data_IF_023867917457
#
_entry.id   IF_023867917457
#
_cell.length_a   1.000
_cell.length_b   1.000
_cell.length_c   1.000
_cell.angle_alpha   90.00
_cell.angle_beta   90.00
_cell.angle_gamma   90.00
#
_symmetry.space_group_name_H-M   'P 1'
#
loop_
_entity.id
_entity.type
_entity.pdbx_description
1 polymer ?
#
# COMPACT_ATOMS: atom_id res chain seq x y z
N UNK A 1 25.24 -37.26 124.27
CA UNK A 1 24.76 -38.32 122.50
C UNK A 1 24.96 -37.58 121.40
N UNK A 2 26.13 -37.57 121.33
CA UNK A 2 26.45 -37.85 119.55
C UNK A 2 25.49 -37.26 118.81
N UNK A 3 26.08 -36.28 117.74
CA UNK A 3 26.87 -36.59 116.20
C UNK A 3 25.85 -36.18 115.41
N UNK A 4 26.14 -35.05 114.61
CA UNK A 4 25.59 -35.06 113.48
C UNK A 4 25.91 -33.73 112.32
N UNK A 5 27.53 -34.05 112.00
CA UNK A 5 27.74 -33.01 110.71
C UNK A 5 26.91 -32.93 109.36
N UNK A 6 27.00 -32.21 109.07
CA UNK A 6 26.76 -32.74 107.63
C UNK A 6 26.92 -30.84 106.58
N UNK A 7 27.40 -31.59 106.13
CA UNK A 7 28.55 -30.60 104.84
C UNK A 7 27.96 -29.76 104.02
N UNK A 8 27.98 -28.49 103.74
CA UNK A 8 27.53 -27.74 102.29
C UNK A 8 28.64 -27.93 101.33
N UNK A 9 28.05 -28.39 100.23
CA UNK A 9 28.57 -28.80 98.88
C UNK A 9 27.47 -27.60 98.34
N UNK A 10 29.20 -27.02 97.79
CA UNK A 10 29.58 -25.37 96.43
C UNK A 10 29.12 -26.70 94.98
N UNK A 11 28.30 -25.87 94.50
CA UNK A 11 27.37 -26.59 92.84
C UNK A 11 29.08 -26.36 92.45
N UNK A 12 28.88 -27.81 91.55
CA UNK A 12 30.58 -27.98 90.67
C UNK A 12 29.95 -27.27 89.42
N UNK A 13 31.24 -26.42 88.96
CA UNK A 13 31.59 -25.86 87.50
C UNK A 13 31.17 -26.87 86.69
N UNK A 14 30.14 -27.00 85.79
CA UNK A 14 30.06 -27.77 84.38
C UNK A 14 30.79 -27.09 83.65
N UNK A 15 32.14 -28.09 83.37
CA UNK A 15 33.02 -27.64 82.24
C UNK A 15 32.63 -27.74 80.67
N UNK A 16 32.73 -26.48 80.13
CA UNK A 16 31.88 -26.77 78.65
C UNK A 16 32.86 -27.26 78.35
N UNK A 17 32.52 -28.73 77.48
CA UNK A 17 32.94 -29.24 76.53
C UNK A 17 32.78 -28.44 75.22
N UNK A 18 33.99 -27.76 74.60
CA UNK A 18 34.02 -27.52 73.16
C UNK A 18 33.76 -28.68 71.92
N UNK A 19 32.88 -29.06 71.80
CA UNK A 19 32.51 -29.31 70.97
C UNK A 19 32.88 -28.84 69.45
N UNK A 20 34.25 -28.90 69.17
CA UNK A 20 35.02 -27.08 68.07
C UNK A 20 35.77 -28.03 67.21
N UNK A 21 34.94 -29.20 66.92
CA UNK A 21 35.65 -30.00 65.74
C UNK A 21 34.93 -30.11 64.20
N UNK A 22 33.82 -29.59 63.59
CA UNK A 22 33.14 -29.46 62.57
C UNK A 22 32.70 -28.09 61.89
N UNK A 23 33.32 -27.04 62.04
CA UNK A 23 33.40 -26.09 61.53
C UNK A 23 34.45 -25.53 60.79
N UNK A 24 34.65 -26.21 59.57
CA UNK A 24 35.94 -25.82 58.75
C UNK A 24 35.81 -24.14 58.11
N UNK A 25 37.10 -23.88 58.65
CA UNK A 25 36.63 -22.50 57.99
C UNK A 25 36.85 -22.16 56.64
N UNK A 26 35.74 -21.09 56.19
CA UNK A 26 35.82 -20.77 54.50
C UNK A 26 36.87 -20.27 54.33
N UNK A 27 37.73 -20.29 53.40
CA UNK A 27 39.18 -19.79 52.56
C UNK A 27 38.60 -18.50 51.84
N UNK A 28 38.78 -17.42 52.85
CA UNK A 28 38.02 -15.91 52.16
C UNK A 28 39.34 -15.40 51.68
N UNK A 29 40.15 -16.04 51.14
CA UNK A 29 41.40 -15.56 50.39
C UNK A 29 41.17 -14.29 49.53
N UNK A 30 41.49 -14.21 48.17
CA UNK A 30 40.96 -13.27 47.24
C UNK A 30 40.41 -13.54 46.27
N UNK A 31 38.96 -13.22 47.33
CA UNK A 31 37.80 -13.02 46.12
C UNK A 31 37.75 -12.22 45.49
N UNK A 32 38.03 -11.72 44.04
CA UNK A 32 37.79 -11.50 42.95
C UNK A 32 36.22 -11.52 42.62
N UNK A 33 35.16 -10.68 43.71
CA UNK A 33 33.89 -10.44 43.18
C UNK A 33 33.83 -9.79 42.23
N UNK A 34 33.46 -9.89 40.83
CA UNK A 34 32.97 -9.58 40.21
C UNK A 34 31.36 -8.94 40.53
N UNK A 35 31.12 -7.72 40.27
CA UNK A 35 29.86 -6.96 40.71
C UNK A 35 28.56 -8.06 39.63
N UNK A 36 27.65 -8.75 40.47
CA UNK A 36 26.58 -9.85 39.35
C UNK A 36 25.63 -8.66 38.92
N UNK A 37 25.99 -8.27 38.00
CA UNK A 37 24.56 -7.39 37.19
C UNK A 37 24.61 -6.49 36.02
N UNK A 38 25.19 -6.39 34.94
CA UNK A 38 24.79 -5.67 34.01
C UNK A 38 23.45 -6.06 33.56
N UNK A 39 22.73 -5.71 34.50
CA UNK A 39 20.98 -6.33 33.81
C UNK A 39 20.74 -5.42 32.60
N UNK A 40 20.37 -5.58 31.79
CA UNK A 40 20.16 -5.68 30.13
C UNK A 40 18.82 -4.95 30.74
N UNK A 41 18.08 -5.28 31.31
CA UNK A 41 16.68 -4.11 31.59
C UNK A 41 17.18 -2.61 32.66
N UNK A 42 15.99 -1.95 32.02
CA UNK A 42 16.58 -0.59 32.51
C UNK A 42 18.02 0.06 31.80
N UNK A 43 18.49 -0.55 30.83
CA UNK A 43 19.71 0.05 30.33
C UNK A 43 19.02 0.73 29.06
N UNK A 44 20.19 1.83 28.56
CA UNK A 44 19.68 2.48 27.40
C UNK A 44 19.25 1.22 25.89
N UNK A 45 20.10 0.95 26.01
CA UNK A 45 19.82 -0.21 25.02
C UNK A 45 18.47 -1.25 24.67
N UNK A 46 18.26 -2.05 25.85
CA UNK A 46 16.72 -2.17 26.39
C UNK A 46 15.59 -1.40 26.13
N UNK A 47 15.84 -0.41 26.37
CA UNK A 47 14.81 0.93 26.53
C UNK A 47 14.50 1.11 24.76
N UNK A 48 15.98 1.58 23.80
CA UNK A 48 15.99 1.45 22.97
C UNK A 48 15.03 0.25 21.94
N UNK A 49 15.72 -0.79 22.58
CA UNK A 49 15.38 -1.93 21.67
C UNK A 49 13.80 -2.43 22.09
N UNK A 50 13.34 -2.07 23.12
CA UNK A 50 11.38 -1.95 23.19
C UNK A 50 10.92 -1.03 22.68
N UNK A 51 11.34 0.30 22.50
CA UNK A 51 10.58 1.14 21.67
C UNK A 51 11.13 0.85 20.02
N UNK A 52 11.82 0.05 19.74
CA UNK A 52 12.06 0.18 18.42
C UNK A 52 11.00 -0.62 17.22
N UNK A 53 10.56 -1.51 17.69
CA UNK A 53 9.86 -2.15 17.11
C UNK A 53 8.38 -1.56 16.93
N UNK A 54 7.76 -0.80 17.48
CA UNK A 54 6.53 -0.16 18.15
C UNK A 54 6.87 1.47 16.94
N UNK A 55 8.04 1.87 17.48
CA UNK A 55 8.74 3.02 16.34
C UNK A 55 8.59 3.01 14.93
N UNK A 56 9.24 1.72 14.66
CA UNK A 56 8.96 1.00 13.32
C UNK A 56 8.28 0.80 12.78
N UNK A 57 6.91 0.45 13.21
CA UNK A 57 6.19 0.13 13.41
C UNK A 57 4.85 1.13 12.66
N UNK A 58 4.88 2.06 13.28
CA UNK A 58 4.24 3.41 13.61
C UNK A 58 4.99 3.82 12.11
N UNK A 59 6.27 4.16 11.73
CA UNK A 59 6.89 4.77 10.52
C UNK A 59 6.27 4.29 9.69
N UNK A 60 6.64 3.33 9.24
CA UNK A 60 6.17 1.92 8.05
C UNK A 60 4.81 2.25 7.76
N UNK A 61 3.78 2.38 8.83
CA UNK A 61 2.48 2.53 8.87
C UNK A 61 1.97 3.79 8.17
N UNK A 62 2.64 5.08 8.83
CA UNK A 62 2.92 6.39 8.34
C UNK A 62 3.08 6.49 6.70
N UNK A 63 4.39 5.58 6.56
CA UNK A 63 4.94 5.75 5.44
C UNK A 63 3.97 4.82 3.76
N UNK A 64 3.93 4.15 4.88
CA UNK A 64 2.44 3.63 3.77
C UNK A 64 1.32 3.97 3.59
N UNK A 65 0.54 5.19 4.70
CA UNK A 65 -0.74 5.72 4.11
C UNK A 65 -0.19 6.97 3.77
N UNK A 66 1.00 7.77 3.73
CA UNK A 66 1.33 8.56 3.15
C UNK A 66 1.08 8.35 1.07
N UNK A 67 2.58 6.97 0.72
CA UNK A 67 2.17 6.80 -0.34
C UNK A 67 1.04 6.19 -1.00
N UNK A 68 -0.07 5.53 -0.16
CA UNK A 68 -1.71 5.04 -0.69
C UNK A 68 -2.46 6.30 -0.52
N UNK A 69 -1.91 7.56 -0.08
CA UNK A 69 -2.34 9.31 -0.52
C UNK A 69 -1.90 9.78 -1.59
N UNK A 70 -0.70 9.31 -1.96
CA UNK A 70 0.39 10.37 -3.54
C UNK A 70 -0.31 8.82 -4.59
N UNK A 71 -0.81 7.79 -4.28
CA UNK A 71 -1.45 6.88 -4.89
C UNK A 71 -2.52 7.03 -5.59
N UNK A 72 -3.75 7.56 -5.00
CA UNK A 72 -4.71 7.85 -5.25
C UNK A 72 -4.99 9.31 -5.69
N UNK A 73 -4.10 10.37 -5.17
CA UNK A 73 -4.05 11.49 -6.22
C UNK A 73 -3.58 11.42 -7.62
N UNK A 74 -2.64 10.11 -7.63
CA UNK A 74 -1.74 10.07 -9.29
C UNK A 74 -2.78 9.56 -10.19
N UNK A 75 -3.92 8.48 -9.74
CA UNK A 75 -4.84 7.98 -10.45
C UNK A 75 -6.46 8.71 -10.33
N UNK A 76 -6.59 9.81 -9.36
CA UNK A 76 -7.43 11.07 -9.71
C UNK A 76 -7.10 11.46 -10.84
N UNK A 77 -5.87 12.40 -10.96
CA UNK A 77 -5.44 13.17 -11.84
C UNK A 77 -5.34 12.53 -12.98
N UNK A 78 -4.72 11.32 -13.83
CA UNK A 78 -5.11 10.37 -14.62
C UNK A 78 -6.19 10.18 -15.00
N UNK A 79 -7.26 9.82 -14.20
CA UNK A 79 -9.19 10.36 -14.41
C UNK A 79 -9.20 11.34 -14.79
N UNK A 80 -9.23 12.34 -14.43
CA UNK A 80 -9.21 13.65 -15.01
C UNK A 80 -8.22 14.14 -15.97
N UNK A 81 -7.06 13.53 -15.94
CA UNK A 81 -6.69 13.98 -17.45
C UNK A 81 -6.99 13.58 -18.47
N UNK A 82 -7.75 12.24 -18.06
CA UNK A 82 -8.59 11.38 -19.67
C UNK A 82 -9.42 11.99 -19.96
N UNK A 83 -10.44 13.18 -19.18
CA UNK A 83 -11.53 13.90 -20.38
C UNK A 83 -10.66 14.62 -20.60
N UNK A 84 -9.79 15.89 -20.27
CA UNK A 84 -8.94 16.91 -20.90
C UNK A 84 -8.50 16.44 -21.92
N UNK A 85 -7.42 15.10 -21.86
CA UNK A 85 -6.68 14.37 -23.01
C UNK A 85 -7.73 14.24 -24.19
N UNK A 86 -8.95 13.33 -23.81
CA UNK A 86 -9.95 13.28 -24.84
C UNK A 86 -10.51 14.46 -25.58
N UNK A 87 -10.99 15.50 -24.55
CA UNK A 87 -11.40 17.02 -25.16
C UNK A 87 -10.26 17.65 -26.12
N UNK A 88 -8.53 17.54 -25.81
CA UNK A 88 -7.71 17.96 -26.27
C UNK A 88 -7.64 17.15 -28.24
N UNK A 89 -8.04 15.67 -27.58
CA UNK A 89 -7.65 15.47 -29.09
C UNK A 89 -9.39 15.06 -30.21
N UNK A 90 -10.37 15.12 -29.16
CA UNK A 90 -11.56 15.34 -30.16
C UNK A 90 -11.28 16.96 -30.88
N UNK A 91 -11.02 18.03 -30.15
CA UNK A 91 -11.09 19.16 -30.98
C UNK A 91 -9.60 19.13 -32.08
N UNK A 92 -8.69 17.97 -31.78
CA UNK A 92 -8.26 18.09 -33.33
C UNK A 92 -8.68 17.18 -34.62
N UNK A 93 -9.41 16.25 -34.46
CA UNK A 93 -10.43 15.73 -34.98
C UNK A 93 -11.59 17.12 -35.56
N UNK A 94 -11.70 18.01 -34.72
CA UNK A 94 -12.96 18.72 -35.27
C UNK A 94 -12.03 19.73 -36.09
N UNK A 95 -10.73 19.79 -36.18
CA UNK A 95 -9.91 21.21 -36.74
C UNK A 95 -9.73 19.80 -37.88
N UNK A 96 -9.51 18.66 -37.93
CA UNK A 96 -9.16 17.78 -39.15
C UNK A 96 -10.54 17.76 -40.10
N UNK A 97 -11.90 18.26 -39.06
CA UNK A 97 -12.92 17.91 -40.11
C UNK A 97 -12.81 19.33 -41.00
N UNK A 98 -12.72 20.06 -40.28
CA UNK A 98 -12.50 21.79 -41.20
C UNK A 98 -11.63 21.82 -41.95
N UNK A 99 -10.83 21.25 -41.99
CA UNK A 99 -9.75 21.08 -43.33
C UNK A 99 -10.28 20.23 -44.22
N UNK A 100 -11.31 19.03 -44.11
CA UNK A 100 -11.50 17.79 -45.44
C UNK A 100 -10.72 16.92 -44.75
N UNK A 101 -9.40 17.01 -44.23
CA UNK A 101 -8.65 16.03 -44.29
C UNK A 101 -8.86 14.34 -43.61
N UNK A 102 -9.08 13.58 -44.02
CA UNK A 102 -9.90 12.72 -44.03
C UNK A 102 -8.71 11.52 -42.80
N UNK A 103 -8.00 11.65 -43.27
CA UNK A 103 -6.73 10.42 -42.49
C UNK A 103 -6.35 10.90 -41.27
N UNK A 104 -6.68 12.31 -40.65
CA UNK A 104 -6.14 13.33 -39.71
C UNK A 104 -6.93 12.97 -38.94
N UNK A 105 -8.64 13.05 -39.64
CA UNK A 105 -9.97 12.95 -38.70
C UNK A 105 -10.07 11.36 -37.99
N UNK A 106 -9.57 10.64 -38.80
CA UNK A 106 -9.62 9.18 -38.13
C UNK A 106 -8.74 8.76 -36.86
N UNK A 107 -7.64 9.39 -37.55
CA UNK A 107 -6.38 8.71 -36.69
C UNK A 107 -6.52 9.63 -35.15
N UNK A 108 -6.74 10.92 -35.59
CA UNK A 108 -7.55 11.83 -34.18
C UNK A 108 -8.19 11.24 -33.15
N UNK A 109 -9.43 10.65 -34.51
CA UNK A 109 -10.87 10.01 -33.44
C UNK A 109 -10.23 8.91 -32.78
N UNK A 110 -9.77 7.69 -33.59
CA UNK A 110 -8.97 6.21 -32.92
C UNK A 110 -8.01 6.68 -31.40
N UNK A 111 -7.58 7.64 -32.02
CA UNK A 111 -6.85 7.53 -30.50
C UNK A 111 -7.21 8.33 -29.44
N UNK A 112 -8.22 9.50 -29.77
CA UNK A 112 -8.96 10.13 -28.70
C UNK A 112 -9.71 8.90 -28.04
N UNK A 113 -10.68 8.13 -28.68
CA UNK A 113 -11.25 6.79 -27.83
C UNK A 113 -10.46 6.12 -27.37
N UNK A 114 -9.72 5.47 -27.90
CA UNK A 114 -8.69 4.10 -27.03
C UNK A 114 -7.42 5.06 -25.75
N UNK A 115 -7.35 6.19 -26.13
CA UNK A 115 -5.96 7.28 -24.73
C UNK A 115 -7.60 7.68 -23.67
N UNK A 116 -8.78 8.08 -24.22
CA UNK A 116 -10.13 7.60 -23.01
C UNK A 116 -9.91 6.51 -22.31
N UNK A 117 -10.37 5.54 -23.13
CA UNK A 117 -10.15 4.54 -22.32
C UNK A 117 -9.53 4.31 -21.00
N UNK A 118 -7.56 4.14 -22.32
CA UNK A 118 -6.78 3.94 -21.20
C UNK A 118 -6.75 5.00 -19.78
N UNK A 119 -6.98 5.78 -20.50
CA UNK A 119 -6.46 7.09 -18.86
C UNK A 119 -7.67 6.70 -17.92
N UNK A 120 -8.57 6.50 -18.45
CA UNK A 120 -9.96 6.33 -17.71
C UNK A 120 -10.09 5.70 -16.49
N UNK A 121 -9.55 4.06 -16.85
CA UNK A 121 -9.05 3.20 -16.37
C UNK A 121 -7.54 2.33 -16.22
N UNK A 122 -7.24 4.04 -15.93
CA UNK A 122 -5.55 3.26 -16.16
C UNK A 122 -4.94 2.14 -16.22
N UNK A 123 -5.33 2.33 -17.57
CA UNK A 123 -4.46 0.96 -18.31
C UNK A 123 -3.23 1.41 -19.45
N UNK A 124 -2.65 0.68 -19.63
CA UNK A 124 -1.53 1.20 -20.81
C UNK A 124 -2.41 1.37 -22.50
N UNK A 125 -2.02 2.23 -23.20
CA UNK A 125 -2.41 1.71 -24.46
C UNK A 125 -1.96 0.78 -25.42
N UNK A 126 -1.39 0.14 -25.11
CA UNK A 126 -1.03 -1.23 -25.36
C UNK A 126 -2.35 -2.42 -25.00
N UNK A 127 -2.72 -1.90 -23.84
CA UNK A 127 -3.63 -3.20 -23.24
C UNK A 127 -5.03 -3.05 -23.55
N UNK A 128 -5.54 -1.96 -24.49
CA UNK A 128 -6.91 -1.47 -24.70
C UNK A 128 -7.13 -2.15 -25.91
N UNK A 129 -7.68 -3.72 -25.73
CA UNK A 129 -8.64 -4.45 -26.20
C UNK A 129 -10.43 -4.34 -26.18
N UNK A 130 -10.43 -5.06 -27.48
CA UNK A 130 -11.97 -5.63 -27.00
C UNK A 130 -12.37 -6.04 -25.78
N UNK A 131 -11.56 -7.09 -25.54
CA UNK A 131 -11.99 -7.84 -23.87
C UNK A 131 -11.79 -6.98 -22.75
N UNK A 132 -10.85 -6.25 -22.96
CA UNK A 132 -10.94 -5.06 -21.85
C UNK A 132 -11.81 -3.79 -21.98
N UNK A 133 -12.15 -3.33 -23.05
CA UNK A 133 -13.38 -3.24 -23.26
C UNK A 133 -14.70 -3.33 -22.56
N UNK A 134 -15.18 -4.83 -23.12
CA UNK A 134 -15.89 -5.38 -22.43
C UNK A 134 -15.91 -5.88 -21.12
N UNK A 135 -14.75 -5.69 -20.41
CA UNK A 135 -14.46 -6.40 -18.84
C UNK A 135 -14.92 -4.94 -18.02
N UNK A 136 -14.61 -3.54 -18.62
CA UNK A 136 -15.19 -2.75 -18.19
C UNK A 136 -16.13 -1.89 -18.43
N UNK A 137 -16.80 -1.94 -19.05
CA UNK A 137 -18.34 -1.29 -19.78
C UNK A 137 -18.89 -2.44 -19.82
N UNK A 138 -18.92 -3.76 -19.22
CA UNK A 138 -20.30 -4.45 -19.83
C UNK A 138 -21.31 -4.66 -18.52
N UNK A 139 -21.13 -4.11 -17.31
CA UNK A 139 -22.09 -4.01 -16.46
C UNK A 139 -22.52 -2.95 -16.86
N UNK A 140 -22.21 -2.04 -17.86
CA UNK A 140 -22.78 -0.63 -18.61
C UNK A 140 -23.82 -1.04 -19.40
N UNK A 141 -25.06 -0.44 -19.34
CA UNK A 141 -25.96 -0.62 -19.98
C UNK A 141 -26.15 -1.67 -21.28
N UNK A 142 -25.89 -3.26 -20.38
CA UNK A 142 -25.85 -4.51 -21.08
C UNK A 142 -24.90 -4.75 -21.98
N UNK A 143 -23.59 -3.86 -21.72
CA UNK A 143 -22.33 -4.14 -22.89
C UNK A 143 -22.74 -3.74 -24.18
N UNK A 144 -23.68 -2.66 -24.40
CA UNK A 144 -24.28 -1.64 -25.29
C UNK A 144 -23.20 -0.84 -26.07
N UNK A 145 -22.99 -0.18 -25.01
CA UNK A 145 -22.14 0.82 -24.77
C UNK A 145 -20.40 0.24 -25.00
N UNK A 146 -20.28 -0.94 -24.54
CA UNK A 146 -18.69 -1.36 -25.12
C UNK A 146 -18.79 -2.11 -26.19
N UNK A 147 -19.76 -2.37 -26.68
CA UNK A 147 -19.82 -2.73 -28.24
C UNK A 147 -20.22 -1.96 -29.11
N UNK A 148 -20.88 -0.47 -29.17
CA UNK A 148 -20.63 0.97 -29.34
C UNK A 148 -19.11 1.62 -29.75
N UNK A 149 -18.29 1.53 -28.54
CA UNK A 149 -17.06 1.94 -28.65
C UNK A 149 -16.30 1.03 -29.43
N UNK A 150 -16.34 -0.33 -29.27
CA UNK A 150 -15.23 -1.28 -29.55
C UNK A 150 -15.35 -1.39 -31.69
N UNK A 151 -16.60 -0.70 -32.42
CA UNK A 151 -17.20 -0.78 -33.23
C UNK A 151 -16.66 0.67 -33.88
N UNK A 152 -16.54 1.89 -32.93
CA UNK A 152 -16.44 2.70 -33.42
C UNK A 152 -14.87 2.99 -33.53
N UNK A 153 -13.93 2.68 -32.68
CA UNK A 153 -12.47 2.10 -32.80
C UNK A 153 -12.50 1.51 -34.09
N UNK A 154 -12.77 0.87 -34.71
CA UNK A 154 -12.72 -0.46 -35.31
C UNK A 154 -12.81 0.35 -37.08
N UNK A 155 -13.92 1.16 -37.04
CA UNK A 155 -14.43 2.06 -37.96
C UNK A 155 -13.18 3.10 -38.03
N UNK A 156 -12.62 3.64 -37.17
CA UNK A 156 -11.93 5.02 -37.33
C UNK A 156 -10.36 4.29 -38.19
N UNK A 157 -10.24 2.90 -37.39
CA UNK A 157 -8.66 2.48 -37.83
C UNK A 157 -8.39 1.75 -39.30
N UNK A 158 -10.13 1.12 -39.72
CA UNK A 158 -10.38 0.86 -41.19
C UNK A 158 -10.36 1.77 -42.24
N UNK A 159 -11.41 3.24 -41.43
CA UNK A 159 -11.56 3.99 -42.73
C UNK A 159 -9.88 5.08 -42.88
N UNK A 160 -9.03 4.97 -41.82
CA UNK A 160 -7.53 5.25 -42.36
C UNK A 160 -7.22 4.67 -43.46
N UNK A 161 -7.31 3.38 -43.43
CA UNK A 161 -6.64 2.55 -44.33
C UNK A 161 -7.34 2.04 -45.80
N UNK A 162 -8.59 2.01 -45.67
CA UNK A 162 -9.46 1.77 -47.12
C UNK A 162 -10.14 2.96 -47.41
N UNK A 163 -10.33 3.09 -48.43
CA UNK A 163 -10.93 4.61 -49.63
C UNK A 163 -12.67 5.16 -49.08
N UNK A 164 -13.27 3.78 -48.19
CA UNK A 164 -14.68 3.43 -47.98
C UNK A 164 -15.12 4.33 -46.69
N UNK A 165 -15.74 5.14 -46.03
CA UNK A 165 -16.06 5.66 -44.81
C UNK A 165 -17.60 5.21 -45.25
N UNK A 166 -18.02 4.50 -43.97
CA UNK A 166 -19.38 3.91 -43.53
C UNK A 166 -20.62 4.87 -42.80
N UNK A 167 -19.89 6.18 -42.69
CA UNK A 167 -20.65 6.87 -42.18
C UNK A 167 -19.70 8.46 -41.85
N UNK A 168 -20.49 9.82 -42.46
CA UNK A 168 -20.41 10.86 -42.20
C UNK A 168 -19.35 11.26 -41.16
N UNK A 169 -18.18 11.44 -41.66
CA UNK A 169 -17.20 12.13 -40.73
C UNK A 169 -17.36 13.04 -39.39
N UNK A 170 -18.65 14.05 -39.63
CA UNK A 170 -19.64 14.79 -38.36
C UNK A 170 -20.17 13.87 -37.76
N UNK A 171 -21.10 13.01 -37.98
CA UNK A 171 -21.73 11.81 -37.09
C UNK A 171 -20.74 11.01 -36.18
N UNK A 172 -20.03 10.56 -37.12
CA UNK A 172 -18.74 9.72 -36.14
C UNK A 172 -18.19 10.80 -35.01
N UNK A 173 -17.87 12.27 -35.07
CA UNK A 173 -17.37 12.76 -34.10
C UNK A 173 -18.70 12.88 -33.14
N UNK A 174 -20.30 13.40 -33.32
CA UNK A 174 -20.85 13.14 -32.60
C UNK A 174 -21.29 12.44 -31.71
N UNK A 175 -21.02 11.06 -32.26
CA UNK A 175 -21.89 9.71 -31.67
C UNK A 175 -20.20 9.46 -30.88
N UNK A 176 -19.26 9.66 -31.27
CA UNK A 176 -17.83 9.34 -29.95
C UNK A 176 -18.39 9.92 -28.81
N UNK A 177 -18.16 11.76 -29.23
CA UNK A 177 -18.38 12.37 -28.06
C UNK A 177 -19.89 11.65 -27.41
N UNK A 178 -20.81 11.73 -27.08
CA UNK A 178 -22.06 10.70 -27.09
C UNK A 178 -21.42 9.51 -26.09
N UNK A 179 -20.97 8.85 -26.63
CA UNK A 179 -20.12 7.74 -26.05
C UNK A 179 -19.51 8.15 -24.80
N UNK A 180 -18.68 8.84 -24.88
CA UNK A 180 -17.58 9.26 -23.56
C UNK A 180 -18.34 10.25 -22.73
N UNK A 181 -19.31 10.77 -23.28
CA UNK A 181 -20.47 11.30 -22.81
C UNK A 181 -21.33 10.34 -21.76
N UNK A 182 -21.75 9.21 -21.93
CA UNK A 182 -22.34 8.60 -21.29
C UNK A 182 -21.29 7.48 -20.34
N UNK A 183 -20.45 7.46 -20.98
CA UNK A 183 -19.12 6.80 -19.76
C UNK A 183 -18.89 7.64 -18.71
N UNK A 184 -18.34 8.63 -19.04
CA UNK A 184 -18.70 9.57 -17.96
C UNK A 184 -20.02 9.91 -16.93
N UNK A 185 -21.10 9.93 -17.46
CA UNK A 185 -22.29 10.67 -16.61
C UNK A 185 -22.19 9.19 -15.13
N UNK A 186 -22.07 7.87 -15.70
CA UNK A 186 -22.09 6.61 -15.12
C UNK A 186 -20.72 6.49 -14.50
N UNK A 187 -19.93 6.82 -14.78
CA UNK A 187 -18.55 6.39 -13.71
C UNK A 187 -17.75 7.71 -13.16
N UNK A 188 -18.56 8.62 -13.31
CA UNK A 188 -18.61 9.82 -12.70
C UNK A 188 -18.71 10.22 -11.51
N UNK A 189 -19.23 9.22 -10.38
CA UNK A 189 -20.17 9.54 -9.23
C UNK A 189 -18.94 8.37 -8.34
#
# INVERSE_FOLDING_TARGET
GDGGAATNGAPAKVDVQRLGSDIRYIRTGDLDLQPKGKHLFGSLAYVLGMIAPPLLLLLFFLWKRKRDAWAGDADLQRRHGADRAARQRLALAAKALEKDDREAFHDALGKALEGYFADKFNLGVAEVNAAMIHHHLDAMDEGRTANELIAMIADAQMARFAPVEGKPRKQAYEEARAIIHRIETRHGK
#
